data_IF_636527573318
#
_entry.id   IF_636527573318
#
_cell.length_a   1.000
_cell.length_b   1.000
_cell.length_c   1.000
_cell.angle_alpha   90.00
_cell.angle_beta   90.00
_cell.angle_gamma   90.00
#
_symmetry.space_group_name_H-M   'P 1'
#
loop_
_entity.id
_entity.type
_entity.pdbx_description
1 polymer ?
#
# COMPACT_ATOMS: atom_id res chain seq x y z
N UNK A 1 11.78 6.03 20.81
CA UNK A 1 12.26 5.37 19.30
C UNK A 1 13.34 4.21 19.05
N UNK A 2 14.41 4.58 20.01
CA UNK A 2 15.68 3.70 20.62
C UNK A 2 15.18 2.57 21.21
N UNK A 3 14.36 2.42 21.95
CA UNK A 3 13.58 1.36 22.75
C UNK A 3 12.83 0.59 21.71
N UNK A 4 12.70 1.39 20.58
CA UNK A 4 11.40 0.18 20.03
C UNK A 4 12.24 -0.54 18.88
N UNK A 5 13.36 0.18 18.52
CA UNK A 5 14.06 -0.25 17.55
C UNK A 5 15.36 -1.65 18.78
N UNK A 6 15.63 -1.50 19.83
CA UNK A 6 15.59 -2.65 20.48
C UNK A 6 14.65 -3.26 21.01
N UNK A 7 13.69 -3.43 20.98
CA UNK A 7 12.38 -4.85 20.82
C UNK A 7 12.53 -5.09 19.65
N UNK A 8 12.46 -4.62 18.40
CA UNK A 8 12.30 -4.89 17.09
C UNK A 8 13.75 -6.30 17.00
N UNK A 9 14.61 -5.24 17.39
CA UNK A 9 15.79 -6.27 17.25
C UNK A 9 15.79 -7.52 18.18
N UNK A 10 15.32 -7.50 19.73
CA UNK A 10 15.08 -8.74 20.50
C UNK A 10 14.15 -9.67 19.76
N UNK A 11 13.26 -9.17 19.31
CA UNK A 11 12.07 -9.87 18.70
C UNK A 11 11.89 -10.35 16.99
N UNK A 12 13.80 -10.11 16.46
CA UNK A 12 13.68 -10.41 15.15
C UNK A 12 13.39 -11.63 14.57
N UNK A 13 13.89 -12.22 14.73
CA UNK A 13 12.65 -14.10 14.23
C UNK A 13 11.44 -13.78 14.20
N UNK A 14 10.69 -13.16 14.79
CA UNK A 14 9.27 -12.97 15.07
C UNK A 14 8.79 -11.74 13.96
N UNK A 15 9.16 -10.77 13.54
CA UNK A 15 9.12 -9.60 13.12
C UNK A 15 9.42 -9.92 11.51
N UNK A 16 10.83 -10.41 10.92
CA UNK A 16 11.21 -10.98 9.76
C UNK A 16 9.87 -12.17 9.45
N UNK A 17 9.37 -13.05 10.79
CA UNK A 17 7.88 -13.85 10.11
C UNK A 17 6.82 -13.05 9.71
N UNK A 18 6.65 -11.89 10.19
CA UNK A 18 5.51 -11.28 9.91
C UNK A 18 5.73 -10.40 8.98
N UNK A 19 7.25 -10.04 8.45
CA UNK A 19 7.53 -9.38 7.36
C UNK A 19 7.23 -9.85 6.51
N UNK A 20 7.48 -10.89 6.46
CA UNK A 20 8.16 -11.66 5.31
C UNK A 20 6.48 -12.87 4.74
N UNK A 21 5.44 -12.96 5.99
CA UNK A 21 4.20 -13.10 5.96
C UNK A 21 3.14 -11.91 4.93
N UNK A 22 3.27 -10.90 5.36
CA UNK A 22 2.96 -9.42 4.58
C UNK A 22 3.27 -9.87 2.85
N UNK A 23 4.67 -9.58 2.93
CA UNK A 23 5.63 -9.34 1.53
C UNK A 23 4.69 -10.50 0.42
N UNK A 24 4.49 -11.67 0.83
CA UNK A 24 4.10 -13.11 0.34
C UNK A 24 2.37 -12.96 0.22
N UNK A 25 2.10 -12.51 0.68
CA UNK A 25 0.22 -11.97 0.77
C UNK A 25 0.15 -10.85 -0.48
N UNK A 26 0.78 -9.89 -0.40
CA UNK A 26 0.68 -8.25 -0.91
C UNK A 26 1.34 -9.14 -2.47
N UNK A 27 2.12 -9.70 -2.84
CA UNK A 27 2.78 -9.88 -4.02
C UNK A 27 1.79 -10.82 -4.99
N UNK A 28 0.72 -11.38 -4.13
CA UNK A 28 -0.18 -12.52 -4.56
C UNK A 28 -1.16 -12.19 -5.70
N UNK A 29 -1.57 -11.14 -5.35
CA UNK A 29 -2.30 -10.33 -6.15
C UNK A 29 -2.21 -10.00 -7.64
N UNK A 30 -0.78 -9.48 -7.48
CA UNK A 30 0.05 -9.02 -8.75
C UNK A 30 0.44 -10.08 -9.72
N UNK A 31 0.67 -11.12 -8.84
CA UNK A 31 0.93 -12.49 -9.71
C UNK A 31 -0.30 -12.61 -10.12
N UNK A 32 -1.24 -13.45 -9.80
CA UNK A 32 -2.81 -13.76 -9.99
C UNK A 32 -3.56 -12.95 -11.11
N UNK A 33 -3.01 -11.89 -10.99
CA UNK A 33 -3.54 -10.36 -12.02
C UNK A 33 -2.79 -10.71 -13.40
N UNK A 34 -1.64 -11.44 -13.50
CA UNK A 34 -0.87 -11.52 -14.62
C UNK A 34 -0.86 -12.15 -15.13
N UNK A 35 -0.92 -11.86 -16.81
CA UNK A 35 -1.49 -12.52 -18.28
C UNK A 35 -0.36 -14.07 -17.92
N UNK A 36 0.68 -13.83 -17.46
CA UNK A 36 1.21 -15.56 -17.43
C UNK A 36 1.07 -16.37 -16.52
N UNK A 37 0.80 -15.74 -15.43
CA UNK A 37 -0.26 -16.54 -14.32
C UNK A 37 -1.33 -17.03 -15.23
N UNK A 38 -2.28 -16.21 -15.74
CA UNK A 38 -3.49 -16.67 -16.29
C UNK A 38 -3.17 -17.95 -17.58
N UNK A 39 -2.17 -17.69 -18.04
CA UNK A 39 -2.22 -18.75 -19.03
C UNK A 39 -1.76 -19.92 -18.65
N UNK A 40 -1.85 -20.54 -17.16
CA UNK A 40 -2.11 -21.65 -16.71
C UNK A 40 -3.35 -22.51 -16.58
N UNK A 41 -4.12 -21.16 -16.61
CA UNK A 41 -5.83 -21.37 -16.52
C UNK A 41 -6.22 -22.32 -17.43
N UNK A 42 -6.76 -23.75 -17.34
CA UNK A 42 -7.34 -24.80 -18.45
C UNK A 42 -9.03 -24.55 -18.01
N UNK A 43 -9.33 -24.45 -16.48
CA UNK A 43 -10.34 -24.78 -16.55
C UNK A 43 -11.82 -23.53 -17.13
N UNK A 44 -12.66 -23.66 -17.89
CA UNK A 44 -13.77 -22.95 -18.16
C UNK A 44 -14.54 -22.18 -17.02
N UNK A 45 -14.59 -22.97 -15.57
CA UNK A 45 -14.69 -22.56 -14.50
C UNK A 45 -13.88 -21.03 -14.16
N UNK A 46 -12.71 -20.73 -14.49
CA UNK A 46 -11.43 -20.14 -13.85
C UNK A 46 -10.76 -20.54 -12.74
N UNK A 47 -10.71 -21.97 -12.04
CA UNK A 47 -10.12 -22.56 -11.35
C UNK A 47 -8.97 -23.41 -11.69
N UNK A 48 -8.14 -23.01 -11.01
CA UNK A 48 -6.50 -23.63 -11.33
C UNK A 48 -6.10 -25.18 -10.25
N UNK A 49 -5.55 -26.17 -10.75
CA UNK A 49 -4.91 -27.18 -10.14
C UNK A 49 -4.07 -27.11 -9.18
N UNK A 50 -3.91 -27.72 -8.11
CA UNK A 50 -3.02 -27.56 -7.20
C UNK A 50 -1.48 -27.58 -7.57
N UNK A 51 -0.99 -28.66 -9.24
CA UNK A 51 -0.23 -28.30 -10.05
C UNK A 51 0.27 -27.85 -10.65
N UNK A 52 -0.84 -26.96 -11.40
CA UNK A 52 -0.37 -25.65 -12.56
C UNK A 52 -0.27 -24.45 -11.38
N UNK A 53 -1.07 -24.69 -10.46
CA UNK A 53 -0.77 -23.31 -9.57
C UNK A 53 0.66 -23.14 -8.91
N UNK A 54 1.22 -24.82 -8.42
CA UNK A 54 2.59 -24.81 -8.01
C UNK A 54 3.63 -24.20 -8.86
N UNK A 55 3.11 -24.91 -10.59
CA UNK A 55 4.20 -24.34 -11.75
C UNK A 55 4.14 -23.21 -12.32
N UNK A 56 3.01 -22.23 -12.12
CA UNK A 56 3.06 -20.84 -12.28
C UNK A 56 3.49 -19.92 -11.29
N UNK A 57 3.60 -20.34 -10.12
CA UNK A 57 4.20 -19.84 -9.21
C UNK A 57 5.69 -19.86 -9.38
N UNK A 58 6.11 -21.29 -9.66
CA UNK A 58 7.52 -21.63 -9.60
C UNK A 58 8.22 -20.54 -10.84
N UNK A 59 7.60 -20.62 -12.07
CA UNK A 59 7.64 -19.89 -13.59
C UNK A 59 8.17 -18.22 -13.44
N UNK A 60 7.62 -17.78 -12.74
CA UNK A 60 7.44 -16.35 -11.52
C UNK A 60 8.59 -15.94 -11.13
N UNK A 61 9.30 -16.49 -10.29
CA UNK A 61 10.53 -16.36 -9.41
C UNK A 61 10.72 -15.32 -8.63
N UNK A 62 9.44 -15.15 -7.93
CA UNK A 62 9.10 -14.04 -7.15
C UNK A 62 8.93 -15.26 -5.63
N UNK A 63 8.65 -16.46 -5.74
CA UNK A 63 8.92 -17.19 -4.55
C UNK A 63 9.98 -18.54 -4.33
N UNK A 64 10.38 -18.70 -3.01
CA UNK A 64 11.04 -19.90 -2.70
C UNK A 64 9.95 -21.09 -2.94
N UNK A 65 10.43 -22.34 -2.93
CA UNK A 65 9.84 -23.29 -2.93
C UNK A 65 8.98 -24.13 -1.66
N UNK A 66 9.78 -23.18 -0.94
CA UNK A 66 9.06 -23.49 0.72
C UNK A 66 7.89 -22.52 0.88
N UNK A 67 7.89 -21.19 0.36
CA UNK A 67 6.90 -20.64 0.06
C UNK A 67 5.51 -20.38 -0.72
N UNK A 68 6.09 -21.53 -1.62
CA UNK A 68 4.86 -22.04 -2.97
C UNK A 68 4.37 -23.17 -1.84
N UNK A 69 5.23 -24.38 -1.59
CA UNK A 69 4.26 -25.00 -0.07
C UNK A 69 3.17 -24.43 0.48
N UNK A 70 3.42 -23.51 1.31
CA UNK A 70 2.92 -22.48 2.29
C UNK A 70 2.10 -22.06 1.68
N UNK A 71 1.42 -21.51 0.08
CA UNK A 71 0.67 -20.97 0.27
C UNK A 71 -0.55 -21.93 -0.45
N UNK A 72 0.08 -23.36 -0.66
CA UNK A 72 -0.29 -24.35 -1.35
C UNK A 72 -1.34 -24.99 0.43
N UNK A 73 -0.58 -24.98 1.18
CA UNK A 73 -1.25 -25.42 2.75
C UNK A 73 -2.38 -24.00 3.04
N UNK A 74 -2.00 -22.77 2.50
CA UNK A 74 -3.30 -22.47 3.12
C UNK A 74 -4.28 -22.16 2.14
N UNK A 75 -4.09 -22.66 0.60
CA UNK A 75 -5.10 -22.76 0.06
C UNK A 75 -6.44 -23.66 0.50
N UNK A 76 -7.28 -23.55 -0.02
CA UNK A 76 -8.41 -24.62 0.04
C UNK A 76 -8.86 -25.11 -1.71
N UNK A 77 -9.05 -26.68 -1.77
CA UNK A 77 -9.38 -26.83 -3.10
C UNK A 77 -10.66 -27.42 -3.00
N UNK A 78 -11.35 -27.78 -3.86
CA UNK A 78 -12.43 -28.28 -3.79
C UNK A 78 -12.68 -30.02 -4.22
N UNK A 79 -13.75 -30.76 -4.66
CA UNK A 79 -13.51 -32.41 -4.67
C UNK A 79 -12.82 -33.06 -5.60
N UNK A 80 -12.60 -31.55 -6.61
CA UNK A 80 -11.74 -32.17 -7.82
C UNK A 80 -9.90 -31.93 -7.63
N UNK A 81 -10.18 -31.77 -6.31
CA UNK A 81 -8.20 -30.34 -6.03
C UNK A 81 -7.94 -29.43 -6.85
N UNK A 82 -9.02 -28.56 -7.30
CA UNK A 82 -9.11 -26.97 -7.82
C UNK A 82 -9.55 -26.39 -7.01
N UNK A 83 -8.41 -25.17 -6.93
CA UNK A 83 -8.54 -23.84 -6.10
C UNK A 83 -9.65 -23.03 -6.84
N UNK A 84 -10.16 -22.20 -6.41
CA UNK A 84 -10.62 -20.62 -6.40
C UNK A 84 -9.26 -19.54 -6.10
N UNK A 85 -8.69 -19.05 -7.61
CA UNK A 85 -7.18 -18.36 -6.73
C UNK A 85 -7.83 -17.11 -7.11
N UNK A 86 -9.05 -16.28 -7.30
CA UNK A 86 -9.49 -15.03 -7.16
C UNK A 86 -9.70 -14.85 -5.83
N UNK A 87 -10.86 -15.90 -5.02
CA UNK A 87 -11.45 -16.02 -3.36
C UNK A 87 -9.80 -15.96 -3.00
N UNK A 88 -9.14 -16.97 -3.20
CA UNK A 88 -7.87 -17.72 -2.35
C UNK A 88 -6.89 -15.95 -2.46
N UNK A 89 -6.13 -14.58 -2.66
CA UNK A 89 -5.59 -14.30 -3.04
C UNK A 89 -6.41 -12.82 -2.19
N UNK A 90 -7.49 -12.30 -2.64
CA UNK A 90 -8.46 -11.45 -2.04
C UNK A 90 -8.73 -11.67 -0.79
N UNK A 91 -9.08 -13.15 -0.13
CA UNK A 91 -8.74 -13.47 1.45
C UNK A 91 -8.07 -13.12 2.15
N UNK A 92 -6.50 -13.22 1.33
CA UNK A 92 -5.35 -12.56 2.60
C UNK A 92 -4.74 -11.33 2.22
N UNK A 93 -5.42 -10.78 0.90
CA UNK A 93 -5.34 -9.48 0.62
C UNK A 93 -5.61 -8.16 1.53
N UNK A 94 -6.74 -8.20 1.72
CA UNK A 94 -7.81 -7.08 2.67
C UNK A 94 -7.63 -7.34 3.63
N UNK A 95 -6.63 -8.42 4.52
CA UNK A 95 -6.18 -8.47 6.20
C UNK A 95 -4.68 -8.04 5.95
N UNK A 96 -4.15 -8.57 5.05
CA UNK A 96 -2.59 -7.84 4.54
C UNK A 96 -2.90 -6.65 4.46
N UNK A 97 -3.53 -5.55 3.54
CA UNK A 97 -3.91 -4.95 3.60
C UNK A 97 -3.61 -3.40 4.78
N UNK A 98 -4.91 -4.02 5.77
CA UNK A 98 -5.23 -3.35 6.51
C UNK A 98 -3.66 -2.80 8.00
N UNK A 99 -3.47 -4.59 8.51
CA UNK A 99 -2.46 -4.54 8.94
C UNK A 99 -1.16 -3.68 8.58
N UNK A 100 -0.83 -4.30 7.39
CA UNK A 100 0.28 -4.00 6.23
C UNK A 100 0.82 -2.19 6.75
N UNK A 101 -0.18 -1.49 6.13
CA UNK A 101 0.05 0.19 6.52
C UNK A 101 0.46 0.16 7.52
N UNK A 102 0.03 0.09 9.00
CA UNK A 102 0.51 0.38 9.62
C UNK A 102 2.19 0.19 10.19
N UNK A 103 2.37 -1.15 9.78
CA UNK A 103 3.83 -1.54 9.70
C UNK A 103 4.39 -0.55 8.86
N UNK A 104 3.88 -0.49 7.62
CA UNK A 104 4.89 0.40 6.71
C UNK A 104 5.22 1.66 7.57
N UNK A 105 4.21 2.18 7.99
CA UNK A 105 3.96 3.62 8.74
C UNK A 105 5.25 3.61 9.84
N UNK A 106 5.58 2.60 10.51
CA UNK A 106 6.62 2.16 11.61
C UNK A 106 7.34 2.23 11.22
N UNK A 107 7.52 1.94 10.25
CA UNK A 107 8.85 1.49 10.00
C UNK A 107 9.65 2.66 9.15
N UNK A 108 8.79 3.46 8.69
CA UNK A 108 8.79 4.57 7.74
C UNK A 108 9.33 5.79 8.81
N UNK A 109 8.46 5.97 9.89
CA UNK A 109 8.61 6.68 10.97
C UNK A 109 9.68 6.81 11.64
N UNK A 110 10.62 5.41 11.97
CA UNK A 110 11.24 5.03 12.82
C UNK A 110 12.62 5.05 11.56
N UNK A 111 12.65 4.88 10.37
CA UNK A 111 13.58 5.61 9.47
C UNK A 111 14.41 6.58 9.93
N UNK A 112 12.79 7.86 9.39
CA UNK A 112 13.14 9.17 9.57
C UNK A 112 13.85 9.88 10.91
N UNK A 113 13.37 8.57 11.92
CA UNK A 113 13.82 9.66 13.17
C UNK A 113 15.17 9.00 13.62
N UNK A 114 16.15 7.94 13.19
CA UNK A 114 16.98 6.89 13.36
C UNK A 114 17.75 6.56 11.90
N UNK A 115 18.05 8.09 11.30
CA UNK A 115 18.37 7.45 10.00
C UNK A 115 19.84 6.51 9.66
N UNK A 116 20.58 6.60 11.00
CA UNK A 116 22.02 5.91 11.25
C UNK A 116 21.91 4.55 12.10
N UNK A 117 20.88 4.20 12.52
CA UNK A 117 20.81 2.78 12.70
C UNK A 117 20.97 1.51 11.69
N UNK A 118 21.99 1.32 11.96
CA UNK A 118 22.42 -0.19 11.00
C UNK A 118 21.43 -1.27 11.46
N UNK A 119 20.89 -1.71 12.67
CA UNK A 119 20.09 -2.26 13.18
C UNK A 119 18.94 -2.39 12.34
N UNK A 120 18.19 -1.26 12.38
CA UNK A 120 17.26 -1.05 11.32
C UNK A 120 16.84 -1.16 9.98
N UNK A 121 18.85 -1.23 9.29
CA UNK A 121 18.49 -1.24 8.08
C UNK A 121 17.85 -2.44 7.36
N UNK A 122 18.40 -3.66 8.22
CA UNK A 122 18.25 -5.12 8.27
C UNK A 122 16.41 -5.00 7.46
N UNK A 123 15.78 -4.59 8.87
CA UNK A 123 14.04 -4.59 8.37
C UNK A 123 13.75 -3.99 7.87
N UNK A 124 14.47 -2.50 6.65
CA UNK A 124 13.73 -1.58 6.17
C UNK A 124 14.10 -2.63 4.61
N UNK A 125 15.36 -3.47 4.45
CA UNK A 125 15.72 -4.23 3.15
C UNK A 125 14.73 -5.41 3.57
N UNK A 126 14.44 -6.25 4.33
CA UNK A 126 13.41 -6.90 4.40
C UNK A 126 11.71 -6.26 4.21
N UNK A 127 11.78 -5.18 4.72
CA UNK A 127 10.14 -4.82 4.46
C UNK A 127 9.94 -4.18 2.88
N UNK A 128 11.00 -4.04 2.07
CA UNK A 128 11.00 -3.29 1.06
C UNK A 128 10.14 -3.36 0.26
N UNK A 129 9.25 -4.61 -0.09
CA UNK A 129 8.25 -4.63 -0.96
C UNK A 129 6.93 -3.78 -0.33
N UNK A 130 6.83 -4.03 0.73
CA UNK A 130 5.87 -3.93 1.71
C UNK A 130 5.62 -2.12 1.44
N UNK A 131 7.25 -1.34 1.44
CA UNK A 131 7.28 -0.48 1.61
C UNK A 131 6.52 0.28 0.41
N UNK A 132 7.13 -0.48 -0.61
CA UNK A 132 7.06 -0.04 -1.79
C UNK A 132 5.47 0.02 -2.18
N UNK A 133 4.94 -1.02 -1.74
CA UNK A 133 3.55 -1.18 -2.20
C UNK A 133 3.07 0.16 -1.23
N UNK A 134 2.66 0.12 -0.83
CA UNK A 134 1.96 1.80 0.44
C UNK A 134 2.57 2.70 -0.06
N UNK A 135 4.09 2.89 -0.30
CA UNK A 135 4.50 4.50 -0.64
C UNK A 135 3.39 4.86 -1.33
N UNK A 136 2.68 4.75 -2.55
CA UNK A 136 1.67 5.69 -2.89
C UNK A 136 0.11 6.13 -1.88
N UNK A 137 0.29 5.23 -1.00
CA UNK A 137 -0.87 5.17 0.12
C UNK A 137 -0.97 6.53 1.11
N UNK A 138 0.86 6.53 1.32
CA UNK A 138 1.28 7.36 2.42
C UNK A 138 1.33 8.22 2.53
N UNK A 139 0.46 9.42 2.96
CA UNK A 139 -0.20 10.68 3.09
C UNK A 139 1.72 10.98 4.58
N UNK A 140 2.06 12.11 3.81
CA UNK A 140 2.85 12.90 5.04
C UNK A 140 2.62 14.52 5.51
N UNK A 141 2.28 14.93 6.60
CA UNK A 141 2.23 16.51 6.51
C UNK A 141 3.07 16.92 8.19
N UNK A 142 3.71 17.81 8.12
CA UNK A 142 4.35 18.76 9.02
C UNK A 142 3.44 19.66 9.81
N UNK A 143 3.31 19.83 10.37
CA UNK A 143 2.54 20.63 11.46
C UNK A 143 3.22 21.24 12.54
N UNK A 144 2.57 22.66 13.05
CA UNK A 144 3.71 23.01 14.36
C UNK A 144 2.67 22.56 15.71
N UNK A 145 3.27 21.37 16.30
CA UNK A 145 2.88 21.42 17.50
C UNK A 145 2.37 22.14 18.58
N UNK A 146 2.29 22.38 19.72
CA UNK A 146 1.38 23.13 20.74
C UNK A 146 2.79 23.22 21.74
N UNK A 147 3.66 22.44 21.08
CA UNK A 147 4.95 22.59 21.80
C UNK A 147 6.71 23.72 21.18
N UNK A 148 5.88 24.24 20.27
CA UNK A 148 6.24 25.02 18.70
C UNK A 148 7.40 24.14 18.17
N UNK A 149 7.05 22.73 17.87
CA UNK A 149 8.35 22.30 17.08
C UNK A 149 7.25 21.39 16.18
N UNK A 150 7.99 21.17 15.33
CA UNK A 150 7.37 20.50 13.90
C UNK A 150 7.44 19.33 14.92
N UNK A 151 6.20 18.75 14.24
CA UNK A 151 5.55 17.40 14.45
C UNK A 151 5.13 17.06 13.01
N UNK A 152 5.30 15.50 12.41
CA UNK A 152 5.27 14.77 11.72
C UNK A 152 3.97 14.08 11.87
N UNK A 153 2.69 14.11 10.63
CA UNK A 153 1.79 12.96 11.13
C UNK A 153 1.88 12.14 9.73
N UNK A 154 1.50 11.23 9.56
CA UNK A 154 1.48 10.05 8.94
C UNK A 154 -0.14 9.63 9.03
N UNK A 155 -0.38 9.65 7.67
CA UNK A 155 -2.16 8.94 7.29
C UNK A 155 -2.23 8.17 5.74
N UNK A 156 -3.47 7.30 5.99
CA UNK A 156 -3.74 6.74 4.80
C UNK A 156 -3.98 7.80 3.74
N UNK A 157 -4.05 7.57 2.59
CA UNK A 157 -4.50 8.08 1.35
C UNK A 157 -5.11 6.55 0.42
N UNK A 158 -6.76 7.09 0.34
CA UNK A 158 -7.61 5.89 -0.13
C UNK A 158 -7.40 6.09 -1.92
N UNK A 159 -7.52 4.63 -2.25
CA UNK A 159 -7.48 4.47 -3.77
C UNK A 159 -8.36 5.44 -4.13
N UNK A 160 -9.40 5.36 -3.80
CA UNK A 160 -11.07 6.44 -4.34
C UNK A 160 -10.98 7.87 -3.95
N UNK A 161 -9.49 8.33 -3.37
CA UNK A 161 -9.64 9.78 -3.37
C UNK A 161 -8.09 10.29 -4.15
N UNK A 162 -7.33 9.02 -4.19
CA UNK A 162 -6.36 9.16 -5.78
C UNK A 162 -6.57 9.21 -6.68
N UNK A 163 -7.56 8.87 -7.35
CA UNK A 163 -8.24 7.82 -8.34
C UNK A 163 -8.84 9.52 -8.97
N UNK A 164 -9.86 10.18 -7.85
CA UNK A 164 -10.61 11.43 -8.20
C UNK A 164 -9.29 12.32 -8.47
N UNK A 165 -8.43 12.85 -7.28
CA UNK A 165 -7.59 13.81 -7.91
C UNK A 165 -6.66 13.82 -8.74
N UNK A 166 -6.12 12.42 -9.90
CA UNK A 166 -6.17 12.51 -10.95
C UNK A 166 -6.98 12.53 -12.45
N UNK A 167 -7.88 12.97 -11.23
CA UNK A 167 -9.22 13.67 -12.70
C UNK A 167 -8.35 14.68 -13.46
N UNK A 168 -8.64 14.46 -15.12
CA UNK A 168 -8.97 16.00 -15.90
C UNK A 168 -9.10 17.41 -15.18
N UNK A 169 -10.20 17.51 -14.69
CA UNK A 169 -11.32 18.71 -14.33
C UNK A 169 -10.27 19.09 -12.98
N UNK A 170 -9.72 18.18 -12.10
CA UNK A 170 -9.50 18.36 -10.56
C UNK A 170 -8.28 19.02 -11.47
N UNK A 171 -7.46 18.74 -12.03
CA UNK A 171 -5.71 18.81 -12.32
C UNK A 171 -5.78 20.07 -12.98
N UNK A 172 -6.94 20.65 -13.71
CA UNK A 172 -6.96 21.54 -14.26
C UNK A 172 -7.08 22.97 -12.90
N UNK A 173 -8.55 22.71 -13.04
CA UNK A 173 -8.32 23.50 -11.17
C UNK A 173 -7.56 23.53 -10.17
N UNK A 174 -6.63 22.77 -10.22
CA UNK A 174 -5.50 23.28 -9.55
C UNK A 174 -4.57 24.34 -10.38
N UNK A 175 -4.50 23.76 -11.50
CA UNK A 175 -3.21 24.68 -12.27
C UNK A 175 -4.09 26.04 -12.27
N UNK A 176 -5.31 26.35 -12.38
CA UNK A 176 -5.97 27.49 -12.50
C UNK A 176 -5.53 28.08 -11.05
N UNK A 177 -5.76 27.50 -9.77
CA UNK A 177 -5.67 28.00 -8.65
C UNK A 177 -4.56 28.49 -8.22
N UNK A 178 -3.14 27.68 -8.65
CA UNK A 178 -1.68 28.26 -8.62
C UNK A 178 -1.43 29.14 -9.35
N UNK A 179 -1.75 29.55 -10.53
CA UNK A 179 -1.63 30.71 -11.18
C UNK A 179 -2.83 31.72 -10.75
N UNK A 180 -3.57 31.72 -10.01
CA UNK A 180 -4.17 32.50 -9.70
C UNK A 180 -3.71 33.02 -8.02
N UNK A 181 -3.48 32.25 -7.51
CA UNK A 181 -2.73 32.77 -5.88
C UNK A 181 -1.26 33.10 -6.13
N UNK A 182 -0.33 32.78 -7.09
CA UNK A 182 0.77 33.28 -7.18
C UNK A 182 0.87 34.95 -7.93
N UNK A 183 0.18 35.39 -8.65
CA UNK A 183 0.06 36.50 -9.53
C UNK A 183 -1.07 37.72 -8.60
N UNK A 184 -1.98 37.09 -7.82
CA UNK A 184 -2.90 38.20 -7.34
C UNK A 184 -2.70 37.99 -5.73
N UNK A 185 -2.48 37.10 -4.89
CA UNK A 185 -2.07 37.02 -3.63
C UNK A 185 -1.17 37.63 -2.83
N UNK A 186 -1.90 38.38 -1.95
CA UNK A 186 -1.84 39.23 -0.71
C UNK A 186 -1.11 38.05 0.35
N UNK A 187 0.07 38.11 1.01
CA UNK A 187 1.05 37.12 1.49
C UNK A 187 0.20 36.51 2.48
N UNK A 188 -0.67 37.40 3.41
CA UNK A 188 -1.69 37.37 4.61
C UNK A 188 -2.88 36.25 4.23
N UNK A 189 -3.09 36.42 2.96
CA UNK A 189 -4.48 36.02 2.11
C UNK A 189 -4.65 34.72 1.82
N UNK A 190 -3.10 34.19 1.33
CA UNK A 190 -2.44 32.91 0.30
C UNK A 190 -3.02 31.50 1.31
N UNK A 191 -2.58 31.68 2.56
CA UNK A 191 -3.36 30.46 3.05
C UNK A 191 -5.12 30.15 3.44
N UNK A 192 -6.00 31.72 3.78
CA UNK A 192 -6.97 31.18 3.69
C UNK A 192 -7.90 30.59 2.38
N UNK A 193 -7.37 31.56 1.03
CA UNK A 193 -7.39 30.93 -0.40
C UNK A 193 -7.25 29.51 -0.63
N UNK A 194 -6.35 29.05 -0.37
CA UNK A 194 -5.81 27.36 -0.14
C UNK A 194 -6.35 26.96 0.73
N UNK A 195 -7.42 27.18 1.64
CA UNK A 195 -8.08 26.45 2.68
C UNK A 195 -9.51 26.57 1.67
N UNK A 196 -9.97 27.37 1.10
CA UNK A 196 -11.33 27.40 0.58
C UNK A 196 -10.89 26.67 -0.97
N UNK A 197 -10.14 26.98 -1.69
CA UNK A 197 -9.70 25.43 -2.81
C UNK A 197 -10.00 24.11 -1.74
N UNK A 198 -9.20 23.82 -1.53
CA UNK A 198 -9.61 22.64 -0.59
C UNK A 198 -11.43 22.07 -0.28
N UNK A 199 -11.88 23.03 0.28
CA UNK A 199 -13.20 22.86 0.56
C UNK A 199 -13.85 22.70 -0.23
N UNK A 200 -13.51 23.18 -1.94
CA UNK A 200 -14.30 23.63 -3.08
C UNK A 200 -13.96 22.30 -3.56
N UNK A 201 -12.30 21.87 -3.80
CA UNK A 201 -12.17 20.65 -3.95
C UNK A 201 -13.11 19.43 -3.88
N UNK A 202 -13.41 19.32 -2.14
CA UNK A 202 -14.36 18.20 -1.52
C UNK A 202 -15.73 17.98 -1.97
N UNK A 203 -16.15 19.35 -2.61
CA UNK A 203 -18.00 19.55 -2.98
C UNK A 203 -17.40 18.65 -4.42
N UNK A 204 -16.61 19.38 -5.05
CA UNK A 204 -16.53 18.96 -6.44
C UNK A 204 -16.23 17.41 -6.74
N UNK A 205 -15.78 17.08 -5.96
CA UNK A 205 -15.28 15.49 -5.79
C UNK A 205 -16.53 14.89 -5.71
N UNK A 206 -17.41 15.16 -4.66
CA UNK A 206 -18.41 14.26 -4.01
C UNK A 206 -19.53 14.63 -4.84
N UNK A 207 -19.97 15.52 -6.02
CA UNK A 207 -20.20 15.83 -6.83
C UNK A 207 -20.15 15.09 -8.11
N UNK A 208 -18.67 14.53 -8.40
CA UNK A 208 -18.40 14.00 -9.27
C UNK A 208 -18.32 12.08 -9.24
N UNK A 209 -18.74 11.64 -8.16
CA UNK A 209 -19.09 10.83 -7.61
C UNK A 209 -20.57 10.58 -7.60
N UNK A 210 -21.07 11.19 -7.83
CA UNK A 210 -22.70 10.65 -7.73
C UNK A 210 -23.32 10.97 -9.03
N UNK A 211 -22.69 11.60 -10.05
CA UNK A 211 -23.06 11.72 -11.76
C UNK A 211 -22.76 10.32 -12.21
N UNK A 212 -21.45 9.55 -11.33
CA UNK A 212 -20.97 8.74 -12.64
C UNK A 212 -21.60 7.20 -12.12
N UNK A 213 -22.64 7.15 -11.36
CA UNK A 213 -23.50 6.08 -11.67
C UNK A 213 -24.43 5.95 -12.83
#
# INVERSE_FOLDING_TARGET
MMLMVDMLVESSSNVEMILKFFDMFLKLKDIVASDAFRDYITDPRGLISKKDFQKAMDSQKQYTPSEIQFLLSCSEADENEMIDYEEFASRFQEPAKDIGFNIAVLLTNLSEHMPHDVRLKTFLELAECILNYFNPYLGRIEIMGASKRIERIYFEISETNKTQWEMPQVKESKRQFIFDVVNEGGESEKMELFINFCEDTIFEMQIASQISE
#
